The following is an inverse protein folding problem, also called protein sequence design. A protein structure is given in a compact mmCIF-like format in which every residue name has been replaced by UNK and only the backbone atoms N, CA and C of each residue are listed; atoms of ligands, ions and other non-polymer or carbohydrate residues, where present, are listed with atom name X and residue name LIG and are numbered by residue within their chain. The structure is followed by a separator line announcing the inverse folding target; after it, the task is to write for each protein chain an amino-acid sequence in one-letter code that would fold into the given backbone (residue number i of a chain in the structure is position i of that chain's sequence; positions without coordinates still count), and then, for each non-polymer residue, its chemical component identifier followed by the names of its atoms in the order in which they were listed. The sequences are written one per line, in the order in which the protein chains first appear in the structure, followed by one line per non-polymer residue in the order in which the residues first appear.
data_IF_809894344740
#
_entry.id   IF_809894344740
#
_cell.length_a   1.000
_cell.length_b   1.000
_cell.length_c   1.000
_cell.angle_alpha   90.00
_cell.angle_beta   90.00
_cell.angle_gamma   90.00
#
_symmetry.space_group_name_H-M   'P 1'
#
loop_
_entity.id
_entity.type
_entity.pdbx_description
1 polymer ?
#
# COMPACT_ATOMS: atom_id res chain seq x y z
N UNK A 1 -14.24 -0.88 30.11
CA UNK A 1 -13.11 -0.36 28.81
C UNK A 1 -12.48 -1.75 29.42
N UNK A 2 -12.52 -2.82 28.90
CA UNK A 2 -11.27 -3.97 29.16
C UNK A 2 -9.49 -3.82 29.08
N UNK A 3 -8.93 -3.22 30.09
CA UNK A 3 -7.53 -3.56 30.00
C UNK A 3 -6.83 -4.40 28.53
N UNK A 4 -7.47 -4.94 28.76
CA UNK A 4 -6.59 -5.88 26.89
C UNK A 4 -7.00 -5.28 25.93
N UNK A 5 -7.95 -4.75 25.77
CA UNK A 5 -8.90 -3.83 24.34
C UNK A 5 -7.69 -2.89 24.36
N UNK A 6 -7.13 -2.13 25.31
CA UNK A 6 -6.18 -0.64 25.36
C UNK A 6 -4.92 -1.48 24.95
N UNK A 7 -4.44 -2.16 25.35
CA UNK A 7 -3.18 -2.93 24.61
C UNK A 7 -3.37 -3.54 23.34
N UNK A 8 -4.67 -3.87 22.96
CA UNK A 8 -4.43 -4.65 21.17
C UNK A 8 -4.56 -3.00 20.58
N UNK A 9 -5.24 -1.79 20.92
CA UNK A 9 -5.41 -0.64 20.33
C UNK A 9 -3.83 0.01 20.55
N UNK A 10 -2.98 -0.15 21.00
CA UNK A 10 -2.32 0.43 21.59
C UNK A 10 -0.78 0.15 20.32
N UNK A 11 -1.02 -1.20 20.06
CA UNK A 11 0.03 -1.78 19.18
C UNK A 11 -0.26 -1.98 17.43
N UNK A 12 -1.84 -1.79 17.17
CA UNK A 12 -2.15 -2.06 15.53
C UNK A 12 -2.23 -0.53 15.45
N UNK A 13 -1.80 0.53 15.49
CA UNK A 13 -1.65 1.73 14.76
C UNK A 13 0.00 1.88 14.55
N UNK A 14 0.99 1.52 15.47
CA UNK A 14 2.38 1.48 15.10
C UNK A 14 2.88 0.08 13.88
N UNK A 15 1.94 -1.12 14.18
CA UNK A 15 1.91 -1.98 13.08
C UNK A 15 1.61 -1.50 11.86
N UNK A 16 0.38 -0.96 11.62
CA UNK A 16 -0.03 -0.53 10.70
C UNK A 16 0.68 0.83 9.72
N UNK A 17 1.58 1.23 10.69
CA UNK A 17 2.22 2.69 10.57
C UNK A 17 3.48 1.69 9.69
N UNK A 18 4.09 0.64 9.98
CA UNK A 18 5.17 0.00 9.27
C UNK A 18 4.89 -0.48 8.04
N UNK A 19 3.72 -1.24 8.34
CA UNK A 19 3.25 -1.91 6.96
C UNK A 19 3.04 -0.77 5.76
N UNK A 20 2.35 0.49 6.32
CA UNK A 20 2.57 1.66 5.05
C UNK A 20 4.02 1.73 4.82
N UNK A 21 4.94 2.05 5.44
CA UNK A 21 6.20 2.40 5.17
C UNK A 21 6.90 1.41 4.45
N UNK A 22 6.53 0.01 4.63
CA UNK A 22 7.52 -1.06 3.50
C UNK A 22 6.23 -0.80 2.54
N UNK A 23 5.29 -1.07 2.38
CA UNK A 23 4.39 -0.83 1.22
C UNK A 23 4.87 0.50 0.31
N UNK A 24 5.53 2.24 0.80
CA UNK A 24 5.91 2.55 0.04
C UNK A 24 7.29 2.34 -0.35
N UNK A 25 8.06 1.37 0.36
CA UNK A 25 9.12 1.70 0.16
C UNK A 25 9.25 0.41 -1.35
N UNK A 26 8.38 -0.12 -0.67
CA UNK A 26 8.37 -1.70 -1.33
C UNK A 26 7.38 -1.08 -3.00
N UNK A 27 6.67 0.14 -3.20
CA UNK A 27 6.28 0.62 -3.91
C UNK A 27 7.16 1.50 -4.79
N UNK A 28 8.59 2.37 -4.70
CA UNK A 28 9.57 2.76 -4.58
C UNK A 28 10.30 2.14 -5.61
N UNK A 29 10.56 1.02 -4.58
CA UNK A 29 11.37 0.08 -5.36
C UNK A 29 10.92 -0.86 -6.80
N UNK A 30 9.55 -0.95 -6.47
CA UNK A 30 9.24 -1.47 -7.79
C UNK A 30 9.14 -0.71 -9.07
N UNK A 31 8.77 0.67 -8.95
CA UNK A 31 8.72 1.67 -9.80
C UNK A 31 10.57 1.90 -9.86
N UNK A 32 11.35 2.09 -9.51
CA UNK A 32 12.69 1.89 -9.79
C UNK A 32 13.29 0.85 -10.26
N UNK A 33 13.33 -0.20 -9.90
CA UNK A 33 13.65 -1.29 -11.19
C UNK A 33 12.32 -2.47 -12.29
N UNK A 34 11.34 -1.39 -12.55
CA UNK A 34 10.35 -1.56 -13.56
C UNK A 34 9.47 -2.79 -12.80
N UNK A 35 9.91 -3.11 -11.62
CA UNK A 35 8.79 -4.41 -11.06
C UNK A 35 7.26 -3.48 -10.90
N UNK A 36 6.86 -3.55 -12.16
CA UNK A 36 5.78 -3.04 -12.10
C UNK A 36 3.93 -3.74 -10.99
N UNK A 37 4.36 -5.11 -11.43
CA UNK A 37 3.67 -6.30 -10.49
C UNK A 37 3.87 -5.80 -9.35
N UNK A 38 4.95 -5.67 -8.46
CA UNK A 38 5.27 -5.16 -6.94
C UNK A 38 4.71 -3.40 -6.26
N UNK A 39 4.73 -2.81 -7.65
CA UNK A 39 4.02 -1.67 -7.20
C UNK A 39 2.48 -1.75 -7.31
N UNK A 40 1.73 -2.83 -7.99
CA UNK A 40 0.59 -3.20 -8.01
C UNK A 40 -0.02 -3.46 -6.99
N UNK A 41 0.72 -4.65 -6.33
CA UNK A 41 0.71 -5.49 -5.10
C UNK A 41 0.19 -4.76 -4.03
N UNK A 42 1.53 -3.88 -3.66
CA UNK A 42 1.70 -2.30 -2.39
C UNK A 42 0.53 -1.89 -2.87
N UNK A 43 0.02 -1.65 -3.88
CA UNK A 43 -0.82 -0.19 -4.07
C UNK A 43 -2.51 -0.94 -3.63
N UNK A 44 -2.08 -2.25 -3.71
CA UNK A 44 -3.52 -3.21 -3.48
C UNK A 44 -3.63 -3.16 -2.09
N UNK A 45 -2.12 -3.67 -1.60
CA UNK A 45 -2.28 -3.47 -0.06
C UNK A 45 -2.63 -2.09 0.83
N UNK A 46 -2.30 -1.26 0.36
CA UNK A 46 -2.58 -0.06 1.17
C UNK A 46 -3.49 1.06 0.78
N UNK A 47 -4.48 0.27 -0.09
CA UNK A 47 -5.73 0.66 -0.21
C UNK A 47 -6.58 -0.54 0.36
N UNK A 48 -5.82 -1.98 0.89
CA UNK A 48 -6.98 -2.83 2.40
C UNK A 48 -6.51 -1.77 3.42
N UNK A 49 -5.25 -1.58 3.66
CA UNK A 49 -5.10 -0.91 4.85
C UNK A 49 -5.84 -0.01 5.15
N UNK A 50 -6.15 1.19 4.22
CA UNK A 50 -6.26 2.14 4.24
C UNK A 50 -7.86 2.51 5.27
N UNK A 51 -9.00 1.42 5.17
CA UNK A 51 -9.98 1.79 6.41
C UNK A 51 -9.36 1.78 8.21
N UNK A 52 -8.40 0.68 8.19
CA UNK A 52 -7.81 0.63 9.34
C UNK A 52 -7.16 1.38 9.63
N UNK A 53 -6.71 2.22 9.20
CA UNK A 53 -6.06 3.66 9.47
C UNK A 53 -6.73 4.93 10.40
N UNK A 54 -6.34 5.92 11.06
CA UNK A 54 -7.22 7.06 11.55
C UNK A 54 -8.00 7.49 10.89
N UNK A 55 -8.81 8.48 10.85
CA UNK A 55 -9.53 8.96 9.40
C UNK A 55 -9.01 10.28 8.92
N UNK A 56 -7.83 11.06 9.47
CA UNK A 56 -6.90 11.80 9.18
C UNK A 56 -6.12 11.24 7.90
N UNK A 57 -5.75 9.65 8.08
CA UNK A 57 -4.66 9.04 7.00
C UNK A 57 -5.05 8.24 6.48
N UNK A 58 -6.50 7.92 6.79
CA UNK A 58 -6.86 6.67 5.71
C UNK A 58 -7.16 6.77 4.34
N UNK A 59 -7.87 7.95 4.20
CA UNK A 59 -8.47 8.67 2.91
C UNK A 59 -6.76 8.84 1.59
N UNK A 60 -5.71 9.48 2.11
CA UNK A 60 -4.65 9.65 1.88
C UNK A 60 -3.49 8.32 1.48
N UNK A 61 -4.43 7.62 2.71
CA UNK A 61 -3.14 6.23 2.31
C UNK A 61 -4.07 5.66 1.32
N UNK A 62 -5.41 5.91 1.11
CA UNK A 62 -6.77 5.35 -0.04
C UNK A 62 -5.80 5.71 -0.96
N UNK A 63 -6.17 7.28 -1.37
CA UNK A 63 -5.63 7.91 -2.70
C UNK A 63 -4.12 7.65 -3.07
N UNK A 64 -3.14 7.12 -2.32
CA UNK A 64 -2.19 6.53 -2.79
C UNK A 64 -2.12 5.59 -3.30
N UNK A 65 -2.75 4.91 -2.64
CA UNK A 65 -2.84 3.09 -2.72
C UNK A 65 -3.59 3.05 -4.05
N UNK A 66 -4.66 3.60 -4.48
CA UNK A 66 -5.05 3.71 -5.55
C UNK A 66 -4.22 4.24 -7.52
N UNK A 67 -3.61 5.21 -6.89
CA UNK A 67 -2.43 5.62 -7.66
C UNK A 67 -1.24 4.79 -7.75
N UNK A 68 -0.65 4.06 -6.54
CA UNK A 68 0.06 3.05 -7.38
C UNK A 68 -0.41 1.80 -7.97
N UNK A 69 -1.61 1.30 -7.92
CA UNK A 69 -2.35 0.30 -8.65
C UNK A 69 -2.71 0.74 -9.86
N UNK A 70 -2.63 1.70 -10.21
CA UNK A 70 -3.05 2.59 -11.74
C UNK A 70 -1.85 2.44 -12.63
N UNK A 71 -0.86 3.50 -11.79
CA UNK A 71 0.13 3.44 -12.45
C UNK A 71 0.87 2.08 -13.02
N UNK A 72 0.75 1.09 -11.66
CA UNK A 72 1.39 -0.21 -11.39
C UNK A 72 0.82 -0.96 -13.20
N UNK A 73 -0.63 -1.26 -13.26
CA UNK A 73 -1.29 -1.56 -14.18
C UNK A 73 -0.71 -1.08 -15.69
N UNK A 74 -0.80 0.49 -15.66
CA UNK A 74 -0.58 0.81 -16.75
C UNK A 74 0.92 0.65 -17.82
N UNK A 75 1.45 0.88 -16.50
CA UNK A 75 3.15 0.38 -16.89
C UNK A 75 3.52 -1.04 -16.84
N UNK A 76 3.18 -1.96 -16.04
CA UNK A 76 2.67 -3.31 -16.86
C UNK A 76 2.91 -3.33 -18.19
N UNK A 77 1.70 -3.17 -18.61
CA UNK A 77 1.12 -3.08 -19.99
C UNK A 77 1.90 -2.81 -21.17
N UNK A 78 2.96 -1.67 -20.78
CA UNK A 78 3.59 -0.96 -21.65
C UNK A 78 4.80 -1.60 -21.59
N UNK A 79 5.60 -2.36 -20.68
CA UNK A 79 6.59 -3.07 -20.42
C UNK A 79 6.39 -4.74 -20.89
N UNK A 80 5.38 -4.95 -20.79
CA UNK A 80 5.19 -6.81 -21.22
C UNK A 80 5.84 -6.74 -22.75
N UNK A 81 6.67 -6.96 -23.18
CA UNK A 81 6.56 -6.93 -25.04
C UNK A 81 5.42 -7.95 -25.44
N UNK A 82 4.64 -7.32 -26.63
CA UNK A 82 3.39 -7.91 -27.10
C UNK A 82 4.41 -9.22 -27.45
N UNK A 83 3.48 -10.45 -27.09
CA UNK A 83 3.62 -11.81 -27.27
C UNK A 83 2.99 -12.10 -28.74
N UNK A 84 3.93 -11.37 -29.49
CA UNK A 84 3.00 -11.96 -31.08
C UNK A 84 3.70 -13.76 -31.30
#
# INVERSE_FOLDING_TARGET
MNSEMLQTYSWILPSLTIILLLTLIGSYYGFKHQKFSLMIATGMMQTIISPLMPAAVGPIVLGLGITQFYMGMVNLRRTQPAKE
#
